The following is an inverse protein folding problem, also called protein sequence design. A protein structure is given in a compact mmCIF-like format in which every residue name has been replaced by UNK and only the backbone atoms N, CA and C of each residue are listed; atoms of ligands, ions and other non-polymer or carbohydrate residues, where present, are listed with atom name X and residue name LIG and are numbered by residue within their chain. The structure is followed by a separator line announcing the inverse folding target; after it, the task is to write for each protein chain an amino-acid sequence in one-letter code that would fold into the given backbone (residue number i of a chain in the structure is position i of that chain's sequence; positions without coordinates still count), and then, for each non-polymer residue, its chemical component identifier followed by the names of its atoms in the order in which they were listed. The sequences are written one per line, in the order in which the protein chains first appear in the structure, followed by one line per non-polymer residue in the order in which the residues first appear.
data_IF_435763533377
#
_entry.id   IF_435763533377
#
_cell.length_a   1.000
_cell.length_b   1.000
_cell.length_c   1.000
_cell.angle_alpha   90.00
_cell.angle_beta   90.00
_cell.angle_gamma   90.00
#
_symmetry.space_group_name_H-M   'P 1'
#
loop_
_entity.id
_entity.type
_entity.pdbx_description
1 polymer ?
#
# COMPACT_ATOMS: atom_id res chain seq x y z
N UNK A 1 2.96 -61.99 9.30
CA UNK A 1 1.61 -62.45 9.07
C UNK A 1 1.52 -61.27 8.18
N UNK A 2 0.74 -61.45 6.83
CA UNK A 2 0.29 -60.69 5.27
C UNK A 2 0.28 -59.05 6.39
N UNK A 3 0.13 -57.89 5.30
CA UNK A 3 0.49 -57.51 4.07
C UNK A 3 -1.24 -56.98 3.77
N UNK A 4 -1.29 -55.65 3.85
CA UNK A 4 -2.75 -55.88 2.96
C UNK A 4 -2.67 -54.36 2.08
N UNK A 5 -2.20 -54.20 0.70
CA UNK A 5 -2.07 -53.47 0.10
C UNK A 5 -2.99 -53.04 -0.60
N UNK A 6 -3.62 -51.54 -0.46
CA UNK A 6 -4.80 -50.80 -0.64
C UNK A 6 -4.79 -50.18 -2.26
N UNK A 7 -5.55 -51.23 -2.66
CA UNK A 7 -5.66 -50.85 -4.57
C UNK A 7 -5.85 -49.36 -4.66
N UNK A 8 -5.11 -48.87 -5.66
CA UNK A 8 -5.32 -47.31 -5.99
C UNK A 8 -6.29 -47.99 -7.31
N UNK A 9 -7.42 -47.21 -7.83
CA UNK A 9 -8.72 -46.86 -8.70
C UNK A 9 -7.95 -46.17 -9.95
N UNK A 10 -7.47 -46.35 -11.10
CA UNK A 10 -7.10 -45.17 -12.17
C UNK A 10 -8.82 -44.88 -12.65
N UNK A 11 -8.98 -43.34 -12.22
CA UNK A 11 -10.14 -42.75 -13.02
C UNK A 11 -9.57 -42.60 -14.95
N UNK A 12 -10.25 -42.42 -15.22
CA UNK A 12 -10.09 -42.77 -16.90
C UNK A 12 -10.26 -40.90 -17.49
N UNK A 13 -9.15 -40.50 -17.87
CA UNK A 13 -8.94 -39.36 -18.77
C UNK A 13 -10.31 -39.80 -20.14
N UNK A 14 -10.84 -38.50 -20.10
CA UNK A 14 -11.32 -38.73 -21.40
C UNK A 14 -11.57 -37.09 -21.86
N UNK A 15 -11.01 -37.04 -23.20
CA UNK A 15 -10.46 -36.02 -24.26
C UNK A 15 -11.18 -34.74 -24.34
N UNK A 16 -10.86 -34.01 -24.90
CA UNK A 16 -10.89 -32.87 -25.98
C UNK A 16 -12.97 -32.58 -26.55
N UNK A 17 -13.44 -31.35 -25.80
CA UNK A 17 -14.30 -30.25 -26.96
C UNK A 17 -13.61 -29.25 -27.30
N UNK A 18 -13.31 -29.21 -29.33
CA UNK A 18 -12.91 -28.66 -29.76
C UNK A 18 -13.92 -27.00 -29.52
N UNK A 19 -12.79 -26.24 -30.32
CA UNK A 19 -13.24 -24.80 -30.56
C UNK A 19 -14.49 -24.13 -31.01
N UNK A 20 -14.83 -23.57 -30.49
CA UNK A 20 -15.53 -22.17 -31.56
C UNK A 20 -15.29 -21.11 -31.22
N UNK A 21 -14.83 -20.61 -32.71
CA UNK A 21 -14.58 -19.25 -33.37
C UNK A 21 -15.51 -18.79 -33.37
N UNK A 22 -15.72 -17.28 -32.62
CA UNK A 22 -16.32 -16.50 -33.58
C UNK A 22 -15.85 -15.17 -33.62
N UNK A 23 -16.16 -14.44 -34.44
CA UNK A 23 -15.62 -13.18 -35.23
C UNK A 23 -16.34 -12.27 -34.87
N UNK A 24 -16.04 -10.88 -34.72
CA UNK A 24 -16.70 -9.46 -35.49
C UNK A 24 -17.18 -8.99 -34.72
N UNK A 25 -17.85 -7.35 -34.61
CA UNK A 25 -16.80 -6.43 -34.98
C UNK A 25 -17.11 -5.13 -34.31
N UNK A 26 -16.65 -3.98 -34.46
CA UNK A 26 -16.02 -2.49 -33.78
C UNK A 26 -17.43 -1.88 -34.04
N UNK A 27 -17.72 -1.06 -32.78
CA UNK A 27 -18.69 0.28 -32.48
C UNK A 27 -17.69 1.31 -32.48
N UNK A 28 -17.59 2.09 -33.09
CA UNK A 28 -16.67 3.36 -32.93
C UNK A 28 -17.85 4.16 -32.54
N UNK A 29 -17.41 4.92 -31.04
CA UNK A 29 -17.85 6.05 -30.94
C UNK A 29 -17.33 7.20 -30.75
N UNK A 30 -16.93 8.38 -31.42
CA UNK A 30 -16.22 9.42 -30.99
C UNK A 30 -16.84 10.64 -30.56
N UNK A 31 -17.00 10.63 -29.15
CA UNK A 31 -17.21 11.91 -28.52
C UNK A 31 -16.59 12.79 -28.48
N UNK A 32 -16.95 14.01 -29.00
CA UNK A 32 -16.16 15.41 -29.40
C UNK A 32 -16.64 16.04 -28.10
N UNK A 33 -15.90 16.62 -27.18
CA UNK A 33 -16.43 16.78 -25.92
C UNK A 33 -15.68 18.30 -26.42
N UNK A 34 -16.13 19.47 -27.23
CA UNK A 34 -15.76 20.94 -26.66
C UNK A 34 -16.27 21.76 -25.51
N UNK A 35 -15.29 22.16 -24.86
CA UNK A 35 -15.41 22.49 -23.29
C UNK A 35 -14.36 24.05 -23.22
N UNK A 36 -15.39 24.69 -22.99
CA UNK A 36 -15.43 26.15 -23.20
C UNK A 36 -13.97 26.56 -22.37
N UNK A 37 -12.92 27.59 -22.63
CA UNK A 37 -12.00 28.29 -21.98
C UNK A 37 -12.51 29.66 -21.38
N UNK A 38 -12.78 30.13 -19.91
CA UNK A 38 -12.76 31.38 -19.54
C UNK A 38 -11.67 32.23 -19.89
N UNK A 39 -11.85 33.03 -20.57
CA UNK A 39 -10.80 34.50 -20.79
C UNK A 39 -10.69 35.22 -19.31
N UNK A 40 -9.18 35.38 -19.60
CA UNK A 40 -8.25 35.56 -18.77
C UNK A 40 -7.70 37.11 -19.14
N UNK A 41 -8.61 37.91 -19.77
CA UNK A 41 -7.70 39.52 -20.09
C UNK A 41 -6.50 39.56 -18.93
N UNK A 42 -5.47 40.27 -19.57
CA UNK A 42 -4.27 41.24 -19.34
C UNK A 42 -4.02 42.70 -19.14
N UNK A 43 -4.28 43.43 -19.11
CA UNK A 43 -2.55 44.12 -19.12
C UNK A 43 -3.01 45.03 -17.72
N UNK A 44 -1.51 44.92 -17.29
CA UNK A 44 -0.20 45.44 -16.90
C UNK A 44 -0.77 46.83 -16.95
N UNK A 45 -0.33 48.20 -16.41
CA UNK A 45 0.90 48.36 -15.44
C UNK A 45 0.33 49.80 -14.29
N UNK A 46 1.70 49.51 -13.03
CA UNK A 46 2.20 51.31 -12.47
C UNK A 46 2.91 50.61 -11.92
N UNK A 47 4.32 51.13 -11.47
CA UNK A 47 5.13 51.58 -10.14
C UNK A 47 4.62 52.99 -10.34
N UNK A 48 5.00 53.20 -8.70
CA UNK A 48 4.55 54.64 -8.06
C UNK A 48 5.42 54.56 -6.92
N UNK A 49 6.63 54.71 -6.74
CA UNK A 49 6.97 55.46 -5.20
C UNK A 49 7.00 56.75 -5.04
N UNK A 50 6.79 57.82 -4.28
CA UNK A 50 7.80 57.80 -3.12
C UNK A 50 7.30 57.96 -1.98
N UNK A 51 8.15 58.42 -0.79
CA UNK A 51 8.26 58.73 0.99
C UNK A 51 7.20 59.04 1.59
N UNK A 52 7.04 59.62 2.47
CA UNK A 52 7.37 60.05 3.37
C UNK A 52 7.54 59.88 5.01
N UNK A 53 8.43 60.61 5.41
CA UNK A 53 9.19 60.71 6.84
C UNK A 53 8.22 60.80 8.32
N UNK A 54 7.78 60.01 9.22
CA UNK A 54 7.17 60.13 10.53
C UNK A 54 7.94 59.29 11.84
N UNK A 55 8.72 60.41 12.04
CA UNK A 55 9.59 60.11 12.79
C UNK A 55 8.31 59.78 14.68
N UNK A 56 8.67 58.44 14.92
CA UNK A 56 7.10 57.95 15.83
C UNK A 56 7.89 57.48 17.21
N UNK A 57 9.10 57.62 18.06
CA UNK A 57 9.90 56.73 19.24
C UNK A 57 8.80 56.34 19.83
N UNK A 58 8.27 55.09 19.62
CA UNK A 58 7.50 54.77 20.86
C UNK A 58 8.04 52.88 20.63
N UNK A 59 8.84 52.68 21.79
CA UNK A 59 9.48 51.77 22.29
C UNK A 59 8.36 50.23 22.94
N UNK A 60 7.61 50.01 21.72
CA UNK A 60 6.67 49.12 22.42
C UNK A 60 7.34 47.71 22.66
N UNK A 61 6.90 46.70 23.72
CA UNK A 61 8.02 45.92 24.39
C UNK A 61 7.61 44.88 23.17
N UNK A 62 8.52 44.37 22.09
CA UNK A 62 9.10 42.85 21.35
C UNK A 62 8.55 42.19 21.68
N UNK A 63 7.03 41.62 22.12
CA UNK A 63 6.77 40.36 22.23
C UNK A 63 7.35 39.37 21.29
N UNK A 64 8.10 38.22 21.22
CA UNK A 64 8.97 37.72 20.09
C UNK A 64 7.69 36.73 19.67
N UNK A 65 7.23 36.56 19.11
CA UNK A 65 6.00 35.77 18.15
C UNK A 65 6.59 34.55 19.16
N UNK A 66 6.27 33.64 19.67
CA UNK A 66 7.12 32.69 20.41
C UNK A 66 7.12 31.66 19.77
N UNK A 67 8.31 31.04 19.46
CA UNK A 67 8.26 29.17 18.59
C UNK A 67 6.94 28.62 19.14
N UNK A 68 5.97 28.37 17.98
CA UNK A 68 5.45 27.60 18.21
C UNK A 68 6.08 25.97 18.24
N UNK A 69 5.80 25.53 19.44
CA UNK A 69 5.86 23.52 19.62
C UNK A 69 6.04 23.23 18.42
N UNK A 70 6.92 22.79 17.42
CA UNK A 70 6.68 22.28 16.31
C UNK A 70 6.79 21.03 16.91
N UNK A 71 4.97 20.37 17.08
CA UNK A 71 4.99 18.79 17.48
C UNK A 71 5.76 17.72 16.62
N UNK A 72 6.87 17.38 17.14
CA UNK A 72 7.81 16.69 16.58
C UNK A 72 7.09 14.92 17.04
N UNK A 73 6.82 14.22 15.86
CA UNK A 73 5.66 13.47 16.04
C UNK A 73 7.28 12.00 16.29
N UNK A 74 6.88 11.55 17.54
CA UNK A 74 8.16 10.39 18.07
C UNK A 74 8.02 9.82 16.80
N UNK A 75 9.99 9.25 16.30
CA UNK A 75 10.02 8.75 15.43
C UNK A 75 9.43 6.83 15.54
N UNK A 76 8.79 5.98 14.55
CA UNK A 76 9.02 4.42 14.68
C UNK A 76 9.85 4.06 14.70
N UNK A 77 9.88 2.70 15.95
CA UNK A 77 10.57 1.98 16.33
C UNK A 77 11.17 1.18 14.52
N UNK A 78 13.00 1.36 14.42
CA UNK A 78 13.44 1.07 13.35
C UNK A 78 13.11 -0.83 12.83
N UNK A 79 12.46 -1.07 11.89
CA UNK A 79 12.45 -2.07 11.02
C UNK A 79 13.56 -3.23 11.47
N UNK A 80 14.47 -4.14 12.21
CA UNK A 80 16.18 -4.78 11.79
C UNK A 80 16.09 -6.00 10.92
N UNK A 81 14.79 -6.58 10.41
CA UNK A 81 14.76 -7.65 9.95
C UNK A 81 14.82 -7.08 8.71
N UNK A 82 15.44 -8.30 7.58
CA UNK A 82 16.12 -8.35 5.91
C UNK A 82 14.00 -8.52 5.61
N UNK A 83 14.11 -8.65 4.39
CA UNK A 83 13.25 -9.04 3.22
C UNK A 83 12.97 -10.96 2.97
N UNK A 84 13.92 -10.91 3.29
CA UNK A 84 14.10 -12.51 3.72
C UNK A 84 13.49 -13.43 4.88
N UNK A 85 13.57 -12.45 6.15
CA UNK A 85 13.30 -12.55 7.07
C UNK A 85 11.60 -12.10 7.40
N UNK A 86 11.21 -10.95 6.44
CA UNK A 86 10.09 -10.68 6.66
C UNK A 86 9.16 -11.82 5.89
N UNK A 87 9.36 -12.49 4.42
CA UNK A 87 8.88 -13.40 3.73
C UNK A 87 10.45 -13.95 3.26
N UNK A 88 10.33 -15.83 3.78
CA UNK A 88 11.31 -16.34 3.24
C UNK A 88 11.07 -17.06 2.06
N UNK A 89 11.56 -17.59 1.43
CA UNK A 89 12.11 -17.85 -0.13
C UNK A 89 10.91 -19.58 0.04
N UNK A 90 10.55 -19.93 1.26
CA UNK A 90 9.40 -20.90 1.62
C UNK A 90 8.06 -20.36 1.14
N UNK A 91 8.04 -19.14 2.20
CA UNK A 91 6.59 -18.53 2.18
C UNK A 91 6.08 -18.21 0.69
N UNK A 92 6.90 -17.70 -0.14
CA UNK A 92 6.93 -16.76 -2.00
C UNK A 92 6.26 -18.02 -1.96
N UNK A 93 7.34 -18.85 -2.36
CA UNK A 93 7.35 -20.42 -3.01
C UNK A 93 5.94 -20.92 -3.15
N UNK A 94 5.65 -21.14 -1.54
CA UNK A 94 4.22 -21.52 -0.86
C UNK A 94 3.15 -20.86 -1.77
N UNK A 95 2.53 -19.49 -1.61
CA UNK A 95 2.18 -18.59 -2.32
C UNK A 95 2.30 -18.86 -3.96
N UNK A 96 3.34 -18.65 -4.45
CA UNK A 96 3.05 -18.63 -5.68
C UNK A 96 4.63 -19.36 -6.60
N UNK A 97 4.66 -20.56 -6.71
CA UNK A 97 6.39 -20.56 -7.51
C UNK A 97 7.04 -19.87 -8.79
N UNK A 98 6.12 -19.06 -9.10
CA UNK A 98 6.23 -17.99 -10.45
C UNK A 98 6.77 -16.35 -9.52
N UNK A 99 6.47 -16.21 -8.17
CA UNK A 99 6.50 -14.80 -7.87
C UNK A 99 8.49 -15.26 -7.10
N UNK A 100 9.21 -13.96 -7.30
CA UNK A 100 10.71 -14.49 -6.71
C UNK A 100 10.77 -13.05 -6.37
N UNK A 101 11.78 -12.60 -5.68
CA UNK A 101 12.24 -11.49 -5.14
C UNK A 101 12.88 -10.70 -6.59
N UNK A 102 12.02 -9.02 -6.37
CA UNK A 102 12.61 -8.02 -6.92
C UNK A 102 13.62 -7.19 -6.09
N UNK A 103 14.81 -7.51 -6.81
CA UNK A 103 16.03 -6.90 -5.81
C UNK A 103 16.57 -5.56 -6.16
N UNK A 104 15.90 -5.29 -7.28
CA UNK A 104 16.03 -3.45 -7.77
C UNK A 104 14.81 -2.80 -7.03
N UNK A 105 14.00 -3.38 -6.51
CA UNK A 105 12.15 -2.88 -6.23
C UNK A 105 12.67 -1.27 -5.50
N UNK A 106 12.11 -0.56 -5.89
CA UNK A 106 11.40 0.48 -5.00
C UNK A 106 10.53 0.62 -4.53
N UNK A 107 9.89 0.92 -3.26
CA UNK A 107 8.31 1.89 -3.39
C UNK A 107 7.61 2.16 -4.49
N UNK A 108 6.34 2.21 -4.58
CA UNK A 108 5.45 3.37 -5.79
C UNK A 108 5.49 4.77 -5.00
N UNK A 109 6.17 5.54 -5.50
CA UNK A 109 5.56 7.05 -4.56
C UNK A 109 3.73 7.06 -4.76
N UNK A 110 4.08 7.93 -3.21
CA UNK A 110 2.55 8.45 -3.22
C UNK A 110 2.18 7.31 -2.64
N UNK A 111 2.59 6.02 -2.69
CA UNK A 111 1.69 5.19 -1.74
C UNK A 111 1.79 4.82 -0.23
N UNK A 112 1.03 3.84 0.12
CA UNK A 112 1.46 3.28 1.60
C UNK A 112 2.18 2.77 1.71
N UNK A 113 2.72 2.17 0.68
CA UNK A 113 4.48 1.06 1.34
C UNK A 113 5.41 2.08 1.08
N UNK A 114 5.23 3.45 0.69
CA UNK A 114 6.50 4.22 0.90
C UNK A 114 6.36 4.96 1.93
N UNK A 115 4.43 5.56 2.46
CA UNK A 115 4.44 5.78 3.52
C UNK A 115 5.23 4.63 5.00
N UNK A 116 5.14 3.79 4.66
CA UNK A 116 5.69 2.50 5.66
C UNK A 116 6.95 2.71 5.95
N UNK A 117 7.52 2.69 4.90
CA UNK A 117 9.20 2.94 4.53
C UNK A 117 10.13 4.33 4.66
N UNK A 118 9.40 5.49 4.89
CA UNK A 118 9.36 6.67 5.14
C UNK A 118 8.97 6.99 7.22
N UNK A 119 8.74 5.69 7.75
CA UNK A 119 8.28 5.88 8.57
C UNK A 119 9.29 5.02 9.81
N UNK A 120 10.57 4.77 9.20
CA UNK A 120 11.37 3.60 9.43
C UNK A 120 11.38 2.45 9.50
N UNK A 121 9.93 2.13 8.31
CA UNK A 121 9.66 0.86 7.97
C UNK A 121 10.50 -0.36 6.94
N UNK A 122 10.26 -1.34 7.03
CA UNK A 122 11.36 -2.08 5.47
C UNK A 122 10.20 -2.14 4.70
N UNK A 123 10.32 -1.94 3.44
CA UNK A 123 9.40 -2.28 2.13
C UNK A 123 10.29 -3.09 1.36
N UNK A 124 9.61 -3.95 0.71
CA UNK A 124 9.85 -5.20 -0.31
C UNK A 124 9.18 -5.33 -1.09
N UNK A 125 9.94 -5.76 -2.58
CA UNK A 125 9.04 -6.33 -3.83
C UNK A 125 9.59 -8.17 -3.98
N UNK A 126 8.53 -8.47 -4.80
CA UNK A 126 8.70 -10.08 -5.47
C UNK A 126 8.06 -9.74 -6.28
N UNK A 127 8.07 -10.13 -7.69
CA UNK A 127 7.76 -10.27 -8.61
C UNK A 127 7.81 -11.49 -9.11
N UNK A 128 5.94 -11.60 -9.97
CA UNK A 128 5.48 -12.75 -10.73
C UNK A 128 6.57 -12.74 -12.16
N UNK A 129 7.42 -13.97 -12.25
CA UNK A 129 8.48 -13.83 -13.24
C UNK A 129 7.84 -13.96 -14.79
N UNK A 130 6.47 -14.64 -14.54
CA UNK A 130 5.54 -15.02 -15.61
C UNK A 130 5.03 -13.81 -16.15
N UNK A 131 4.28 -12.79 -15.38
CA UNK A 131 3.29 -11.88 -15.99
C UNK A 131 4.06 -10.64 -15.97
N UNK A 132 4.80 -10.40 -15.08
CA UNK A 132 5.54 -9.44 -14.45
C UNK A 132 4.80 -8.43 -13.66
N UNK A 133 3.77 -9.14 -12.78
CA UNK A 133 2.96 -8.67 -11.52
C UNK A 133 3.71 -8.20 -10.20
N UNK A 134 3.71 -7.18 -9.51
CA UNK A 134 4.87 -6.67 -8.32
C UNK A 134 3.97 -7.02 -7.38
N UNK A 135 4.57 -7.39 -5.84
CA UNK A 135 3.63 -7.64 -4.75
C UNK A 135 4.64 -6.85 -3.81
N UNK A 136 4.08 -5.48 -3.30
CA UNK A 136 4.92 -4.88 -2.62
C UNK A 136 4.31 -5.74 -1.36
N UNK A 137 5.41 -5.27 -0.08
CA UNK A 137 4.54 -5.54 1.65
C UNK A 137 6.13 -4.52 2.06
N UNK A 138 5.22 -3.70 2.84
CA UNK A 138 5.62 -3.00 3.97
C UNK A 138 5.67 -3.25 5.43
N UNK A 139 6.60 -2.89 6.78
CA UNK A 139 6.44 -3.19 7.94
C UNK A 139 7.07 -1.90 8.36
N UNK A 140 6.27 -1.21 9.52
CA UNK A 140 6.67 -0.41 10.35
C UNK A 140 5.96 -0.59 12.08
N UNK A 141 7.04 0.14 12.72
CA UNK A 141 6.21 -0.21 14.22
C UNK A 141 6.45 1.28 14.29
N UNK A 142 5.22 1.71 13.99
CA UNK A 142 4.99 3.35 14.86
C UNK A 142 5.23 3.73 16.17
N UNK A 143 5.21 5.19 16.19
CA UNK A 143 4.60 5.74 17.94
C UNK A 143 3.56 5.04 17.52
N UNK A 144 2.66 4.54 19.33
CA UNK A 144 1.35 4.11 19.71
C UNK A 144 0.41 5.58 19.21
N UNK A 145 0.40 6.64 19.36
CA UNK A 145 -0.68 7.54 18.87
C UNK A 145 -0.48 7.42 17.28
N UNK A 146 0.53 7.22 16.63
CA UNK A 146 0.21 7.37 15.44
C UNK A 146 -0.13 6.55 14.69
N UNK A 147 -0.11 5.16 15.45
CA UNK A 147 -0.55 4.05 15.10
C UNK A 147 -1.82 3.53 14.96
N UNK A 148 -2.58 4.35 16.42
CA UNK A 148 -4.12 4.90 16.54
C UNK A 148 -4.93 5.66 15.41
N UNK A 149 -3.67 6.74 15.08
CA UNK A 149 -4.06 7.54 13.87
C UNK A 149 -4.42 6.61 12.91
N UNK A 150 -3.35 6.20 12.16
CA UNK A 150 -3.00 4.92 11.17
C UNK A 150 -4.43 4.15 11.08
N UNK A 151 -4.21 3.56 12.08
CA UNK A 151 -5.57 2.62 11.86
C UNK A 151 -7.01 3.50 12.07
N UNK A 152 -7.26 4.44 12.73
CA UNK A 152 -8.52 5.23 12.45
C UNK A 152 -8.35 5.60 11.23
N UNK A 153 -7.61 5.80 10.20
CA UNK A 153 -7.38 6.20 9.11
C UNK A 153 -8.04 5.27 8.03
N UNK A 154 -7.51 3.85 8.11
CA UNK A 154 -8.06 2.85 8.06
C UNK A 154 -8.90 2.25 8.44
N UNK A 155 -9.94 2.52 8.83
CA UNK A 155 -11.21 1.94 9.44
C UNK A 155 -12.23 2.92 8.52
N UNK A 156 -11.89 4.63 8.49
CA UNK A 156 -12.40 5.64 7.63
C UNK A 156 -12.82 5.28 6.50
N UNK A 157 -11.31 4.79 5.29
CA UNK A 157 -11.31 4.90 4.67
C UNK A 157 -11.47 3.50 3.82
N UNK A 158 -11.39 2.47 4.18
CA UNK A 158 -10.90 0.78 3.90
C UNK A 158 -12.50 0.05 4.43
N UNK A 159 -12.27 -1.23 4.04
CA UNK A 159 -13.63 -1.56 4.95
C UNK A 159 -12.53 -2.78 5.60
N UNK A 160 -12.82 -2.84 6.76
CA UNK A 160 -12.53 -3.52 7.92
C UNK A 160 -13.03 -5.55 7.18
N UNK A 161 -11.90 -6.35 7.45
CA UNK A 161 -12.07 -7.83 7.24
C UNK A 161 -11.51 -8.98 8.42
N UNK A 162 -12.61 -9.69 8.21
CA UNK A 162 -11.56 -10.89 9.33
C UNK A 162 -10.51 -11.67 9.08
N UNK A 163 -10.13 -11.42 7.66
CA UNK A 163 -9.40 -12.39 7.04
C UNK A 163 -8.11 -12.58 7.87
N UNK A 164 -7.37 -11.85 8.44
CA UNK A 164 -6.27 -11.80 8.80
C UNK A 164 -5.82 -11.95 10.24
N UNK A 165 -6.69 -12.04 11.02
CA UNK A 165 -6.55 -12.43 12.40
C UNK A 165 -8.43 -12.11 12.96
N UNK A 166 -7.83 -11.84 14.68
CA UNK A 166 -9.28 -11.94 15.43
C UNK A 166 -8.67 -10.73 16.01
N UNK A 167 -10.07 -9.21 16.28
CA UNK A 167 -9.32 -8.58 16.70
C UNK A 167 -9.90 -8.80 18.55
N UNK A 168 -8.94 -7.42 19.43
CA UNK A 168 -8.05 -6.77 19.03
C UNK A 168 -6.59 -7.37 18.73
N UNK A 169 -6.21 -8.33 18.96
CA UNK A 169 -4.99 -8.88 18.53
C UNK A 169 -4.46 -8.90 17.04
N UNK A 170 -5.41 -8.57 16.20
CA UNK A 170 -5.46 -8.37 14.96
C UNK A 170 -5.89 -7.46 14.20
N UNK A 171 -6.01 -6.17 13.75
CA UNK A 171 -7.12 -5.79 13.02
C UNK A 171 -6.73 -5.60 11.20
N UNK A 172 -7.66 -5.85 10.66
CA UNK A 172 -7.49 -5.96 8.83
C UNK A 172 -7.89 -5.28 8.20
N UNK A 173 -7.69 -4.72 7.70
CA UNK A 173 -8.22 -3.45 6.70
C UNK A 173 -8.41 -4.11 5.08
N UNK A 174 -8.91 -3.65 4.09
CA UNK A 174 -9.04 -3.94 2.25
C UNK A 174 -9.75 -3.10 1.49
N UNK A 175 -8.87 -2.36 0.46
CA UNK A 175 -9.81 -1.61 -0.08
C UNK A 175 -8.89 -2.30 -1.36
N UNK A 176 -9.72 -1.62 -2.66
CA UNK A 176 -9.25 -1.90 -4.16
C UNK A 176 -9.80 -0.68 -4.57
N UNK A 177 -8.56 -0.40 -5.44
CA UNK A 177 -8.80 1.29 -6.60
C UNK A 177 -7.86 0.68 -7.82
N UNK A 178 -8.17 1.01 -8.85
CA UNK A 178 -7.46 0.79 -9.79
C UNK A 178 -6.76 -0.71 -10.23
N UNK A 179 -7.53 -1.69 -9.86
CA UNK A 179 -7.48 -2.87 -9.90
C UNK A 179 -6.48 -3.75 -9.15
N UNK A 180 -5.84 -2.67 -8.08
CA UNK A 180 -4.83 -2.99 -7.18
C UNK A 180 -5.58 -3.03 -5.46
N UNK A 181 -5.62 -4.29 -5.49
CA UNK A 181 -5.65 -4.64 -3.68
C UNK A 181 -5.15 -4.05 -2.58
N UNK A 182 -5.45 -3.26 -1.74
CA UNK A 182 -4.17 -2.76 -0.70
C UNK A 182 -4.78 -3.58 0.75
N UNK A 183 -4.05 -4.18 0.93
CA UNK A 183 -4.20 -4.47 2.65
C UNK A 183 -3.76 -3.47 3.71
N UNK A 184 -4.22 -3.09 4.67
CA UNK A 184 -3.44 -2.61 5.73
C UNK A 184 -4.04 -3.76 6.86
N UNK A 185 -2.76 -4.09 8.03
CA UNK A 185 -3.33 -4.87 9.55
C UNK A 185 -2.60 -4.30 10.35
N UNK A 186 -2.79 -3.73 11.38
CA UNK A 186 -2.50 -3.15 12.72
C UNK A 186 -2.34 -4.26 13.60
N UNK A 187 -1.29 -5.00 14.44
CA UNK A 187 -1.41 -5.63 15.62
C UNK A 187 -1.25 -5.21 16.73
N UNK A 188 -1.59 -5.92 17.79
CA UNK A 188 -1.64 -5.12 19.71
C UNK A 188 -0.23 -4.90 19.90
N UNK A 189 1.11 -5.81 18.77
CA UNK A 189 2.18 -6.05 19.52
C UNK A 189 2.67 -4.36 18.54
N UNK A 190 1.95 -3.61 18.06
CA UNK A 190 2.55 -2.20 17.96
C UNK A 190 3.04 -1.75 15.97
N UNK A 191 2.67 -3.09 15.53
CA UNK A 191 3.11 -3.12 14.02
C UNK A 191 2.01 -3.12 12.67
N UNK A 192 2.86 -1.83 12.03
CA UNK A 192 2.14 -2.03 10.70
C UNK A 192 2.27 -2.72 9.75
N UNK A 193 1.29 -3.26 8.82
CA UNK A 193 1.68 -4.09 7.72
C UNK A 193 1.11 -3.77 6.86
N UNK A 194 1.47 -3.40 5.71
CA UNK A 194 0.91 -2.92 4.41
C UNK A 194 1.14 -4.01 3.17
N UNK A 195 0.34 -4.49 2.81
CA UNK A 195 0.42 -5.76 1.11
C UNK A 195 -0.26 -4.73 0.02
N UNK A 196 0.14 -4.74 -1.44
CA UNK A 196 -0.32 -4.59 -2.39
C UNK A 196 -0.08 -5.53 -3.51
N UNK A 197 -1.19 -5.23 -4.61
CA UNK A 197 -0.51 -5.77 -5.80
C UNK A 197 -2.29 -5.60 -6.81
N UNK A 198 -2.09 -5.93 -7.90
CA UNK A 198 -2.63 -6.22 -8.86
C UNK A 198 -3.29 -7.69 -8.78
N UNK A 199 -2.73 -8.34 -7.74
CA UNK A 199 -3.12 -10.33 -7.83
C UNK A 199 -4.14 -10.34 -6.81
N UNK A 200 -4.27 -9.19 -5.80
CA UNK A 200 -5.49 -8.83 -5.02
C UNK A 200 -6.65 -8.53 -5.63
N UNK A 201 -7.54 -9.39 -5.76
CA UNK A 201 -8.80 -9.06 -5.89
C UNK A 201 -9.75 -8.88 -5.00
N UNK A 202 -9.43 -9.88 -3.77
CA UNK A 202 -10.33 -10.10 -2.61
C UNK A 202 -9.45 -9.93 -1.57
N UNK A 203 -9.75 -9.88 -0.28
CA UNK A 203 -8.95 -10.07 0.99
C UNK A 203 -8.19 -11.25 1.49
N UNK A 204 -8.69 -12.23 0.79
CA UNK A 204 -8.19 -13.66 0.70
C UNK A 204 -7.16 -13.82 -0.19
N UNK A 205 -6.92 -13.43 -1.34
CA UNK A 205 -5.59 -13.46 -2.34
C UNK A 205 -4.27 -12.54 -1.66
N UNK A 206 -4.78 -12.30 -0.40
CA UNK A 206 -3.50 -11.69 0.28
C UNK A 206 -2.71 -12.57 1.72
N UNK A 207 -3.61 -13.58 1.74
CA UNK A 207 -3.62 -14.39 2.64
C UNK A 207 -2.10 -15.44 2.93
N UNK A 208 -1.97 -15.72 2.19
CA UNK A 208 -0.68 -16.20 1.89
C UNK A 208 0.77 -15.73 2.13
N UNK A 209 0.15 -14.16 1.39
CA UNK A 209 1.38 -13.10 1.70
C UNK A 209 1.16 -12.59 3.65
N UNK A 210 0.30 -11.90 3.42
CA UNK A 210 0.17 -11.44 4.87
C UNK A 210 0.48 -12.13 6.40
N UNK A 211 -0.18 -13.86 6.19
CA UNK A 211 0.04 -14.13 7.13
C UNK A 211 1.56 -14.47 7.93
N UNK A 212 1.94 -15.37 6.56
CA UNK A 212 3.78 -15.70 7.12
C UNK A 212 4.31 -14.15 7.91
N UNK A 213 3.79 -13.39 6.24
CA UNK A 213 5.22 -12.01 7.17
C UNK A 213 4.48 -11.48 8.45
N UNK A 214 3.17 -11.24 9.35
CA UNK A 214 3.16 -11.53 10.22
C UNK A 214 3.55 -12.33 11.58
N UNK A 215 3.87 -13.64 10.98
CA UNK A 215 4.22 -14.60 11.71
C UNK A 215 5.84 -14.66 11.89
N UNK A 216 6.73 -13.65 11.19
CA UNK A 216 7.84 -12.98 11.55
C UNK A 216 8.52 -11.82 11.60
N UNK A 217 7.40 -11.53 12.59
CA UNK A 217 7.82 -9.93 13.11
C UNK A 217 8.42 -9.82 14.43
N UNK A 218 9.36 -9.22 15.19
CA UNK A 218 9.90 -9.63 15.82
C UNK A 218 9.21 -9.53 17.48
#
# INVERSE_FOLDING_TARGET
MQIGVGRVLPMPSRLHSASIVALLPAVLAVGLLAGCTPDAGTPNPSASVPSDSATGGSTEPTTDPGSTPTDTVAAGTPITIGCDELLTTDDVYAFNPNVGAAPDYTPTVDSVVADVAADNGLACGWTNQSSGELIEVAVAQPDPDQLVTLKQNAAATMNAVPTYGTPPAVDGFFSQSQDTGTVQVFTEAGYWLVARSTAFFEPGDAVGIITPAMSHLP
#
